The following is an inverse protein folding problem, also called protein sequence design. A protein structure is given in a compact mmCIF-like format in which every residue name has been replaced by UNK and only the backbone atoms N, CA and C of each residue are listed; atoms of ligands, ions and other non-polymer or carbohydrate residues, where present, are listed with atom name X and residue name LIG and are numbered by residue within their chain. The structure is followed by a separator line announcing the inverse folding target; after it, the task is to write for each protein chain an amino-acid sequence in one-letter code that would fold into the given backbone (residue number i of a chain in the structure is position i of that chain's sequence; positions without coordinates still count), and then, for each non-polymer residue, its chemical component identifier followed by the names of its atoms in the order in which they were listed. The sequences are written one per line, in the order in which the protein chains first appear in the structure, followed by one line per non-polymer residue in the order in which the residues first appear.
data_IF_836811333145
#
_entry.id   IF_836811333145
#
_cell.length_a   1.000
_cell.length_b   1.000
_cell.length_c   1.000
_cell.angle_alpha   90.00
_cell.angle_beta   90.00
_cell.angle_gamma   90.00
#
_symmetry.space_group_name_H-M   'P 1'
#
loop_
_entity.id
_entity.type
_entity.pdbx_description
1 polymer ?
2 non-polymer ?
3 non-polymer ?
#
# COMPACT_ATOMS: atom_id res chain seq x y z
N UNK A 1 12.04 -26.82 6.12
CA UNK A 1 12.89 -27.13 7.29
C UNK A 1 13.11 -25.92 8.22
N UNK A 2 14.30 -25.34 8.18
CA UNK A 2 14.61 -24.21 9.02
C UNK A 2 15.05 -22.99 8.25
N UNK A 3 15.11 -21.86 8.94
CA UNK A 3 15.49 -20.59 8.37
C UNK A 3 16.63 -20.64 7.36
N UNK A 4 17.79 -21.20 7.75
CA UNK A 4 18.85 -21.20 6.75
C UNK A 4 18.30 -21.56 5.35
N UNK A 5 17.79 -22.78 5.18
CA UNK A 5 17.30 -23.18 3.87
C UNK A 5 15.84 -22.85 3.57
N UNK A 6 14.93 -23.75 3.95
CA UNK A 6 13.48 -23.61 3.71
C UNK A 6 12.74 -22.52 4.49
N UNK A 7 11.85 -21.82 3.79
CA UNK A 7 11.04 -20.75 4.37
C UNK A 7 9.60 -21.24 4.56
N UNK A 8 8.86 -20.59 5.45
CA UNK A 8 7.49 -20.99 5.73
C UNK A 8 6.51 -19.82 5.87
N UNK A 9 5.32 -20.01 5.32
CA UNK A 9 4.28 -18.99 5.37
C UNK A 9 2.93 -19.55 4.95
N UNK A 10 1.92 -18.69 4.96
CA UNK A 10 0.58 -19.11 4.57
C UNK A 10 0.40 -18.78 3.10
N UNK A 11 0.41 -19.79 2.25
CA UNK A 11 0.31 -19.56 0.80
C UNK A 11 -0.95 -20.04 0.09
N UNK A 12 -1.38 -19.22 -0.87
CA UNK A 12 -2.54 -19.51 -1.70
C UNK A 12 -2.22 -20.79 -2.45
N UNK A 13 -3.12 -21.76 -2.40
CA UNK A 13 -2.88 -23.04 -3.09
C UNK A 13 -3.36 -22.97 -4.53
N UNK A 14 -4.31 -22.07 -4.80
CA UNK A 14 -4.86 -21.87 -6.14
C UNK A 14 -5.84 -20.72 -6.10
N UNK A 15 -6.04 -20.06 -7.24
CA UNK A 15 -6.96 -18.93 -7.29
C UNK A 15 -8.38 -19.32 -6.91
N UNK A 16 -8.74 -20.56 -7.20
CA UNK A 16 -10.08 -21.08 -6.91
C UNK A 16 -10.38 -21.02 -5.43
N UNK A 17 -9.56 -21.70 -4.63
CA UNK A 17 -9.78 -21.72 -3.20
C UNK A 17 -8.96 -20.61 -2.54
N UNK A 18 -8.71 -19.53 -3.27
CA UNK A 18 -7.90 -18.45 -2.74
C UNK A 18 -8.29 -17.98 -1.35
N UNK A 19 -9.53 -18.26 -0.93
CA UNK A 19 -9.95 -17.84 0.40
C UNK A 19 -9.44 -18.80 1.46
N UNK A 20 -8.68 -19.81 1.02
CA UNK A 20 -8.14 -20.81 1.95
C UNK A 20 -6.63 -21.03 1.85
N UNK A 21 -5.85 -20.11 2.43
CA UNK A 21 -4.39 -20.23 2.40
C UNK A 21 -3.99 -21.36 3.33
N UNK A 22 -2.87 -22.00 3.03
CA UNK A 22 -2.38 -23.11 3.83
C UNK A 22 -0.93 -22.92 4.27
N UNK A 23 -0.62 -23.41 5.46
CA UNK A 23 0.72 -23.32 6.00
C UNK A 23 1.61 -24.07 5.01
N UNK A 24 2.68 -23.43 4.54
CA UNK A 24 3.57 -24.08 3.58
C UNK A 24 5.04 -23.77 3.85
N UNK A 25 5.91 -24.56 3.25
CA UNK A 25 7.35 -24.39 3.36
C UNK A 25 7.87 -24.33 1.94
N UNK A 26 8.56 -23.25 1.60
CA UNK A 26 9.07 -23.06 0.24
C UNK A 26 10.53 -22.63 0.18
N UNK A 27 11.13 -22.76 -1.01
CA UNK A 27 12.52 -22.37 -1.26
C UNK A 27 12.66 -20.86 -1.37
N UNK A 28 13.57 -20.27 -0.58
CA UNK A 28 13.78 -18.82 -0.61
C UNK A 28 14.50 -18.38 -1.90
N UNK A 29 14.51 -17.08 -2.17
CA UNK A 29 15.21 -16.59 -3.37
C UNK A 29 16.70 -16.71 -3.07
N UNK A 30 17.51 -16.99 -4.10
CA UNK A 30 18.94 -17.11 -3.83
C UNK A 30 19.47 -15.80 -3.24
N UNK A 31 20.40 -15.96 -2.30
CA UNK A 31 21.00 -14.83 -1.60
C UNK A 31 22.07 -14.11 -2.43
N UNK A 32 22.09 -12.78 -2.31
CA UNK A 32 23.05 -11.94 -3.03
C UNK A 32 23.65 -10.88 -2.09
N UNK A 33 24.88 -10.50 -2.38
CA UNK A 33 25.66 -9.56 -1.59
C UNK A 33 24.94 -8.38 -0.95
N UNK A 34 23.86 -7.91 -1.55
CA UNK A 34 23.13 -6.78 -0.96
C UNK A 34 21.84 -7.21 -0.29
N UNK A 35 21.40 -8.43 -0.59
CA UNK A 35 20.19 -8.98 0.01
C UNK A 35 20.25 -8.90 1.52
N UNK A 36 19.15 -9.29 2.16
CA UNK A 36 19.00 -9.27 3.61
C UNK A 36 17.90 -10.24 3.99
N UNK A 37 18.01 -10.87 5.13
CA UNK A 37 16.96 -11.77 5.57
C UNK A 37 16.28 -11.12 6.75
N UNK A 38 14.96 -10.94 6.64
CA UNK A 38 14.17 -10.34 7.71
C UNK A 38 13.14 -11.32 8.27
N UNK A 39 13.15 -11.49 9.59
CA UNK A 39 12.19 -12.36 10.25
C UNK A 39 11.00 -11.44 10.47
N UNK A 40 9.87 -11.81 9.86
CA UNK A 40 8.66 -11.02 9.94
C UNK A 40 7.95 -11.19 11.26
N UNK A 41 7.25 -10.14 11.66
CA UNK A 41 6.51 -10.13 12.91
C UNK A 41 5.26 -9.26 12.78
N UNK A 42 4.95 -8.83 11.57
CA UNK A 42 3.79 -7.98 11.34
C UNK A 42 3.65 -7.55 9.88
N UNK A 43 2.68 -8.13 9.17
CA UNK A 43 2.46 -7.74 7.79
C UNK A 43 1.06 -7.14 7.62
N UNK A 44 0.96 -6.13 6.76
CA UNK A 44 -0.33 -5.49 6.54
C UNK A 44 -1.10 -6.06 5.37
N UNK A 45 -2.36 -6.43 5.62
CA UNK A 45 -3.23 -6.98 4.57
C UNK A 45 -3.74 -5.83 3.68
N UNK A 46 -3.12 -5.74 2.50
CA UNK A 46 -3.42 -4.70 1.52
C UNK A 46 -4.42 -5.16 0.46
N UNK A 47 -5.22 -4.23 -0.02
CA UNK A 47 -6.22 -4.54 -1.03
C UNK A 47 -5.62 -5.29 -2.19
N UNK A 48 -4.36 -5.03 -2.51
CA UNK A 48 -3.69 -5.69 -3.61
C UNK A 48 -3.50 -7.18 -3.35
N UNK A 49 -3.40 -7.54 -2.07
CA UNK A 49 -3.22 -8.93 -1.71
C UNK A 49 -4.44 -9.70 -2.21
N UNK A 50 -5.63 -9.15 -1.92
CA UNK A 50 -6.90 -9.76 -2.30
C UNK A 50 -7.05 -9.95 -3.81
N UNK A 51 -6.78 -8.90 -4.59
CA UNK A 51 -6.90 -9.00 -6.04
C UNK A 51 -6.04 -10.09 -6.64
N UNK A 52 -4.79 -10.18 -6.18
CA UNK A 52 -3.84 -11.17 -6.68
C UNK A 52 -4.26 -12.57 -6.25
N UNK A 53 -4.48 -12.73 -4.95
CA UNK A 53 -4.89 -14.02 -4.43
C UNK A 53 -6.11 -14.53 -5.22
N UNK A 54 -7.04 -13.61 -5.50
CA UNK A 54 -8.25 -13.94 -6.25
C UNK A 54 -7.92 -14.29 -7.69
N UNK A 55 -7.22 -13.41 -8.37
CA UNK A 55 -6.85 -13.66 -9.75
C UNK A 55 -7.22 -12.51 -10.68
N UNK A 56 -7.64 -11.39 -10.11
CA UNK A 56 -8.02 -10.24 -10.92
C UNK A 56 -6.87 -9.77 -11.78
N UNK A 57 -5.65 -10.19 -11.42
CA UNK A 57 -4.47 -9.80 -12.16
C UNK A 57 -3.86 -10.97 -12.90
N UNK A 58 -4.66 -11.68 -13.67
CA UNK A 58 -4.17 -12.84 -14.39
C UNK A 58 -3.88 -14.00 -13.46
N UNK A 59 -3.59 -15.17 -14.03
CA UNK A 59 -3.30 -16.34 -13.21
C UNK A 59 -1.88 -16.31 -12.67
N UNK A 60 -1.75 -16.31 -11.35
CA UNK A 60 -0.45 -16.29 -10.71
C UNK A 60 0.00 -17.72 -10.42
N UNK A 61 1.31 -17.93 -10.40
CA UNK A 61 1.89 -19.25 -10.14
C UNK A 61 1.79 -19.57 -8.66
N UNK A 62 1.31 -20.77 -8.35
CA UNK A 62 1.16 -21.20 -6.97
C UNK A 62 2.14 -22.33 -6.64
N UNK A 63 2.48 -22.53 -5.35
CA UNK A 63 2.01 -21.75 -4.19
C UNK A 63 2.32 -20.28 -4.35
N UNK A 64 1.96 -19.48 -3.36
CA UNK A 64 2.23 -18.05 -3.46
C UNK A 64 1.93 -17.30 -2.18
N UNK A 65 2.98 -16.97 -1.43
CA UNK A 65 2.80 -16.23 -0.20
C UNK A 65 2.56 -14.78 -0.58
N UNK A 66 1.58 -14.16 0.06
CA UNK A 66 1.24 -12.79 -0.25
C UNK A 66 1.50 -11.88 0.93
N UNK A 67 1.47 -10.57 0.70
CA UNK A 67 1.69 -9.64 1.79
C UNK A 67 2.88 -8.76 1.56
N UNK A 68 2.67 -7.45 1.49
CA UNK A 68 3.80 -6.59 1.26
C UNK A 68 3.80 -5.26 2.03
N UNK A 69 3.41 -5.34 3.29
CA UNK A 69 3.42 -4.20 4.19
C UNK A 69 4.12 -4.90 5.36
N UNK A 70 5.39 -5.27 5.12
CA UNK A 70 6.18 -6.01 6.10
C UNK A 70 7.01 -5.25 7.10
N UNK A 71 7.00 -5.73 8.34
CA UNK A 71 7.77 -5.14 9.41
C UNK A 71 8.39 -6.29 10.19
N UNK A 72 9.72 -6.25 10.33
CA UNK A 72 10.40 -7.32 11.04
C UNK A 72 11.76 -6.98 11.61
N UNK A 73 12.46 -8.05 11.98
CA UNK A 73 13.80 -7.95 12.55
C UNK A 73 14.85 -8.42 11.55
N UNK A 74 15.98 -7.69 11.49
CA UNK A 74 17.08 -8.04 10.61
C UNK A 74 17.72 -9.30 11.18
N UNK A 75 18.04 -10.25 10.33
CA UNK A 75 18.62 -11.46 10.85
C UNK A 75 19.80 -12.00 10.05
N UNK A 76 20.32 -11.19 9.12
CA UNK A 76 21.45 -11.63 8.30
C UNK A 76 21.74 -10.72 7.11
N UNK A 77 22.71 -9.82 7.25
CA UNK A 77 23.09 -8.93 6.17
C UNK A 77 23.90 -9.68 5.10
N UNK A 78 24.05 -9.06 3.93
CA UNK A 78 24.78 -9.71 2.85
C UNK A 78 26.20 -9.24 2.72
N UNK A 79 27.09 -10.05 2.11
CA UNK A 79 28.50 -9.71 1.92
C UNK A 79 28.68 -8.23 1.66
N UNK A 80 28.38 -7.80 0.44
CA UNK A 80 28.53 -6.39 0.07
C UNK A 80 27.45 -5.50 0.67
N UNK A 81 26.68 -6.01 1.62
CA UNK A 81 25.63 -5.20 2.23
C UNK A 81 26.30 -3.94 2.79
N UNK A 82 25.51 -2.96 3.18
CA UNK A 82 26.03 -1.69 3.70
C UNK A 82 24.93 -0.64 3.52
N UNK A 83 24.60 0.08 4.57
CA UNK A 83 23.56 1.09 4.51
C UNK A 83 23.26 1.58 5.92
N UNK A 84 23.77 0.82 6.90
CA UNK A 84 23.58 1.17 8.30
C UNK A 84 22.74 0.15 9.02
N UNK A 85 22.25 -0.84 8.30
CA UNK A 85 21.40 -1.84 8.93
C UNK A 85 22.18 -2.76 9.86
N UNK A 86 21.85 -2.67 11.14
CA UNK A 86 22.45 -3.51 12.16
C UNK A 86 21.65 -4.80 12.11
N UNK A 87 22.24 -5.94 12.46
CA UNK A 87 21.46 -7.18 12.46
C UNK A 87 20.53 -7.05 13.66
N UNK A 88 19.44 -7.81 13.66
CA UNK A 88 18.50 -7.73 14.76
C UNK A 88 17.83 -6.37 14.86
N UNK A 89 18.07 -5.50 13.88
CA UNK A 89 17.45 -4.17 13.86
C UNK A 89 16.03 -4.25 13.27
N UNK A 90 15.17 -3.32 13.69
CA UNK A 90 13.78 -3.27 13.25
C UNK A 90 13.66 -2.54 11.91
N UNK A 91 13.23 -3.28 10.90
CA UNK A 91 13.08 -2.72 9.56
C UNK A 91 11.74 -3.08 8.95
N UNK A 92 11.51 -2.57 7.74
CA UNK A 92 10.27 -2.84 7.04
C UNK A 92 10.37 -2.71 5.53
N UNK A 93 9.86 -3.71 4.82
CA UNK A 93 9.85 -3.71 3.36
C UNK A 93 8.42 -3.38 2.90
N UNK A 94 8.30 -2.82 1.71
CA UNK A 94 7.00 -2.47 1.15
C UNK A 94 6.61 -3.26 -0.09
N UNK A 95 6.16 -2.55 -1.13
CA UNK A 95 5.73 -3.23 -2.36
C UNK A 95 6.83 -3.45 -3.37
N UNK A 96 7.89 -2.62 -3.32
CA UNK A 96 9.01 -2.79 -4.26
C UNK A 96 10.09 -3.57 -3.56
N UNK A 97 10.61 -4.58 -4.23
CA UNK A 97 11.63 -5.40 -3.64
C UNK A 97 12.89 -5.38 -4.52
N UNK A 98 12.79 -4.75 -5.69
CA UNK A 98 13.92 -4.62 -6.61
C UNK A 98 13.79 -3.51 -7.64
N UNK A 99 14.94 -3.05 -8.11
CA UNK A 99 15.07 -1.99 -9.10
C UNK A 99 16.53 -2.12 -9.56
N UNK A 100 16.90 -1.52 -10.68
CA UNK A 100 18.29 -1.64 -11.14
C UNK A 100 19.27 -0.62 -10.51
N UNK A 101 18.71 0.46 -9.94
CA UNK A 101 19.51 1.49 -9.29
C UNK A 101 20.70 1.99 -10.10
N UNK A 102 20.43 2.54 -11.28
CA UNK A 102 21.49 3.08 -12.12
C UNK A 102 20.89 4.00 -13.17
N UNK A 103 19.67 3.70 -13.58
CA UNK A 103 18.99 4.55 -14.57
C UNK A 103 18.76 5.93 -13.95
N UNK A 104 18.44 6.90 -14.80
CA UNK A 104 18.21 8.26 -14.30
C UNK A 104 17.06 8.26 -13.30
N UNK A 105 16.07 7.42 -13.55
CA UNK A 105 14.91 7.31 -12.68
C UNK A 105 15.27 6.81 -11.30
N UNK A 106 15.98 5.70 -11.20
CA UNK A 106 16.37 5.21 -9.89
C UNK A 106 17.21 6.27 -9.20
N UNK A 107 18.26 6.71 -9.88
CA UNK A 107 19.15 7.70 -9.33
C UNK A 107 18.45 9.01 -9.01
N UNK A 108 17.24 9.17 -9.53
CA UNK A 108 16.50 10.40 -9.29
C UNK A 108 15.28 10.17 -8.40
N UNK A 109 15.31 9.10 -7.61
CA UNK A 109 14.23 8.77 -6.68
C UNK A 109 12.87 8.42 -7.29
N UNK A 110 12.89 7.53 -8.27
CA UNK A 110 11.67 7.09 -8.91
C UNK A 110 11.78 5.60 -9.16
N UNK A 111 12.31 4.89 -8.18
CA UNK A 111 12.49 3.45 -8.31
C UNK A 111 11.26 2.65 -8.68
N UNK A 112 10.04 3.15 -8.37
CA UNK A 112 8.82 2.42 -8.72
C UNK A 112 8.63 2.37 -10.23
N UNK A 113 9.10 3.42 -10.91
CA UNK A 113 8.99 3.53 -12.35
C UNK A 113 10.22 3.05 -13.11
N UNK A 114 11.02 2.20 -12.47
CA UNK A 114 12.21 1.67 -13.11
C UNK A 114 11.86 0.52 -14.03
N UNK A 115 12.60 0.42 -15.13
CA UNK A 115 12.38 -0.63 -16.12
C UNK A 115 12.57 -2.03 -15.55
N UNK A 116 13.49 -2.17 -14.60
CA UNK A 116 13.79 -3.47 -14.01
C UNK A 116 13.02 -3.74 -12.72
N UNK A 117 12.04 -2.89 -12.43
CA UNK A 117 11.19 -2.99 -11.22
C UNK A 117 10.68 -4.40 -10.95
N UNK A 118 10.66 -4.79 -9.68
CA UNK A 118 10.14 -6.08 -9.27
C UNK A 118 9.33 -5.91 -7.99
N UNK A 119 8.09 -6.34 -8.01
CA UNK A 119 7.27 -6.18 -6.83
C UNK A 119 7.54 -7.31 -5.82
N UNK A 120 7.21 -7.04 -4.56
CA UNK A 120 7.43 -7.99 -3.47
C UNK A 120 6.94 -9.41 -3.67
N UNK A 121 5.92 -9.64 -4.50
CA UNK A 121 5.44 -11.01 -4.73
C UNK A 121 4.73 -11.24 -6.07
N UNK A 122 4.72 -12.50 -6.50
CA UNK A 122 4.07 -12.92 -7.75
C UNK A 122 4.76 -12.48 -9.02
N UNK A 123 5.98 -11.97 -8.90
CA UNK A 123 6.74 -11.52 -10.06
C UNK A 123 8.09 -12.20 -9.98
N UNK A 124 8.51 -12.84 -11.07
CA UNK A 124 9.82 -13.50 -11.02
C UNK A 124 10.93 -12.46 -11.16
N UNK A 125 12.06 -12.71 -10.49
CA UNK A 125 13.20 -11.81 -10.58
C UNK A 125 13.88 -12.08 -11.91
N UNK A 126 14.88 -11.26 -12.26
CA UNK A 126 15.57 -11.45 -13.53
C UNK A 126 16.21 -12.85 -13.56
N UNK A 127 16.37 -13.47 -12.39
CA UNK A 127 16.96 -14.80 -12.30
C UNK A 127 15.92 -15.92 -12.39
N UNK A 128 14.64 -15.55 -12.36
CA UNK A 128 13.59 -16.55 -12.47
C UNK A 128 12.77 -16.89 -11.23
N UNK A 129 13.27 -16.54 -10.06
CA UNK A 129 12.55 -16.83 -8.82
C UNK A 129 11.37 -15.89 -8.71
N UNK A 130 10.19 -16.43 -8.45
CA UNK A 130 8.97 -15.64 -8.30
C UNK A 130 8.84 -15.15 -6.87
N UNK A 131 9.05 -13.86 -6.66
CA UNK A 131 8.99 -13.25 -5.33
C UNK A 131 7.89 -13.81 -4.45
N UNK A 132 8.15 -13.85 -3.16
CA UNK A 132 7.19 -14.35 -2.17
C UNK A 132 7.25 -13.42 -0.99
N UNK A 133 7.06 -13.97 0.20
CA UNK A 133 7.13 -13.18 1.42
C UNK A 133 5.85 -12.46 1.81
N UNK A 134 5.80 -12.01 3.07
CA UNK A 134 4.63 -11.31 3.56
C UNK A 134 3.94 -12.09 4.66
N UNK A 135 3.14 -13.08 4.26
CA UNK A 135 2.43 -13.90 5.25
C UNK A 135 3.30 -15.12 5.57
N UNK A 136 4.54 -14.85 5.99
CA UNK A 136 5.50 -15.91 6.32
C UNK A 136 6.48 -15.48 7.40
N UNK A 137 7.25 -16.46 7.92
CA UNK A 137 8.24 -16.27 8.97
C UNK A 137 9.28 -15.17 8.72
N UNK A 138 9.97 -15.26 7.57
CA UNK A 138 10.95 -14.23 7.17
C UNK A 138 10.84 -13.93 5.67
N UNK A 139 11.45 -12.81 5.26
CA UNK A 139 11.48 -12.38 3.86
C UNK A 139 12.92 -11.98 3.48
N UNK A 140 13.33 -12.32 2.25
CA UNK A 140 14.68 -12.00 1.76
C UNK A 140 14.65 -10.85 0.73
N UNK A 141 15.03 -9.66 1.17
CA UNK A 141 14.97 -8.47 0.33
C UNK A 141 16.28 -7.70 0.13
N UNK A 142 16.43 -7.10 -1.04
CA UNK A 142 17.62 -6.30 -1.35
C UNK A 142 17.67 -5.01 -0.51
N UNK A 143 18.63 -4.97 0.39
CA UNK A 143 18.84 -3.85 1.32
C UNK A 143 18.43 -2.44 0.90
N UNK A 144 18.31 -2.16 -0.39
CA UNK A 144 17.94 -0.80 -0.75
C UNK A 144 16.49 -0.49 -0.43
N UNK A 145 15.68 -1.54 -0.39
CA UNK A 145 14.26 -1.41 -0.14
C UNK A 145 13.80 -1.71 1.26
N UNK A 146 14.74 -2.10 2.11
CA UNK A 146 14.42 -2.38 3.50
C UNK A 146 14.70 -1.09 4.26
N UNK A 147 13.68 -0.51 4.88
CA UNK A 147 13.86 0.74 5.60
C UNK A 147 13.86 0.59 7.12
N UNK A 148 14.22 1.68 7.84
CA UNK A 148 14.27 1.71 9.31
C UNK A 148 12.93 2.22 9.86
N UNK A 149 12.49 1.66 10.98
CA UNK A 149 11.22 2.09 11.57
C UNK A 149 11.43 2.85 12.88
N UNK A 150 10.93 4.10 12.98
CA UNK A 150 11.11 4.85 14.23
C UNK A 150 10.57 4.03 15.41
N UNK A 151 11.22 4.11 16.56
CA UNK A 151 10.77 3.34 17.72
C UNK A 151 9.37 3.71 18.20
N UNK A 152 9.08 5.01 18.31
CA UNK A 152 7.77 5.47 18.78
C UNK A 152 6.60 5.09 17.86
N UNK A 153 6.84 4.14 16.96
CA UNK A 153 5.79 3.69 16.06
C UNK A 153 5.63 2.19 16.26
N UNK A 154 4.46 1.77 16.74
CA UNK A 154 4.17 0.35 16.98
C UNK A 154 4.30 -0.42 15.67
N UNK A 155 4.65 -1.70 15.76
CA UNK A 155 4.81 -2.51 14.57
C UNK A 155 3.51 -2.70 13.80
N UNK A 156 2.47 -3.15 14.49
CA UNK A 156 1.14 -3.37 13.89
C UNK A 156 0.62 -2.07 13.28
N UNK A 157 1.13 -0.95 13.77
CA UNK A 157 0.72 0.36 13.31
C UNK A 157 1.65 0.97 12.28
N UNK A 158 2.79 0.33 12.02
CA UNK A 158 3.73 0.86 11.05
C UNK A 158 3.56 0.17 9.70
N UNK A 159 3.41 -1.16 9.74
CA UNK A 159 3.28 -1.96 8.53
C UNK A 159 2.40 -1.38 7.42
N UNK A 160 1.18 -0.91 7.77
CA UNK A 160 0.28 -0.34 6.77
C UNK A 160 0.91 0.76 5.93
N UNK A 161 1.79 1.55 6.56
CA UNK A 161 2.46 2.65 5.87
C UNK A 161 3.42 2.25 4.75
N UNK A 162 4.05 1.09 4.89
CA UNK A 162 5.02 0.61 3.91
C UNK A 162 4.50 0.57 2.47
N UNK A 163 3.20 0.52 2.30
CA UNK A 163 2.60 0.49 0.97
C UNK A 163 1.41 1.45 0.86
N UNK A 164 0.34 1.12 1.58
CA UNK A 164 -0.86 1.95 1.57
C UNK A 164 -0.57 3.40 1.89
N UNK A 165 0.17 3.64 2.96
CA UNK A 165 0.46 5.02 3.31
C UNK A 165 1.35 5.72 2.30
N UNK A 166 2.39 5.02 1.89
CA UNK A 166 3.32 5.56 0.92
C UNK A 166 2.60 5.90 -0.37
N UNK A 167 1.75 4.99 -0.83
CA UNK A 167 1.02 5.18 -2.08
C UNK A 167 0.19 6.47 -2.12
N UNK A 168 -0.42 6.84 -1.01
CA UNK A 168 -1.19 8.09 -0.95
C UNK A 168 -0.21 9.23 -0.75
N UNK A 169 0.76 9.01 0.12
CA UNK A 169 1.74 10.04 0.42
C UNK A 169 2.40 10.60 -0.84
N UNK A 170 3.04 9.73 -1.62
CA UNK A 170 3.74 10.15 -2.83
C UNK A 170 3.03 11.22 -3.68
N UNK A 171 1.82 10.92 -4.21
CA UNK A 171 1.12 11.91 -5.03
C UNK A 171 0.74 13.18 -4.28
N UNK A 172 0.62 13.10 -2.96
CA UNK A 172 0.28 14.26 -2.13
C UNK A 172 1.47 15.22 -2.08
N UNK A 173 2.62 14.69 -1.70
CA UNK A 173 3.82 15.51 -1.62
C UNK A 173 4.19 16.01 -2.99
N UNK A 174 4.21 15.12 -3.96
CA UNK A 174 4.59 15.49 -5.30
C UNK A 174 3.71 16.56 -5.91
N UNK A 175 2.46 16.62 -5.47
CA UNK A 175 1.53 17.59 -6.04
C UNK A 175 1.23 18.82 -5.20
N UNK A 176 2.08 19.09 -4.22
CA UNK A 176 1.87 20.25 -3.37
C UNK A 176 0.59 20.11 -2.57
N UNK A 177 0.69 19.36 -1.48
CA UNK A 177 -0.42 19.15 -0.57
C UNK A 177 -0.01 19.67 0.82
N UNK A 178 -0.30 20.94 1.07
CA UNK A 178 0.05 21.52 2.35
C UNK A 178 -0.79 22.74 2.68
N UNK A 179 -0.32 23.58 3.61
CA UNK A 179 -1.07 24.78 3.98
C UNK A 179 -1.70 25.46 2.78
N UNK A 180 -2.98 25.80 2.90
CA UNK A 180 -3.67 26.50 1.83
C UNK A 180 -4.36 25.69 0.75
N UNK A 181 -3.93 24.44 0.56
CA UNK A 181 -4.50 23.57 -0.47
C UNK A 181 -5.78 22.82 -0.09
N UNK A 182 -6.65 22.60 -1.06
CA UNK A 182 -7.87 21.86 -0.80
C UNK A 182 -7.72 20.49 -1.46
N UNK A 183 -7.47 19.48 -0.64
CA UNK A 183 -7.27 18.12 -1.10
C UNK A 183 -8.47 17.20 -0.83
N UNK A 184 -8.89 16.47 -1.85
CA UNK A 184 -10.01 15.57 -1.64
C UNK A 184 -9.58 14.12 -1.78
N UNK A 185 -10.02 13.27 -0.85
CA UNK A 185 -9.69 11.85 -0.91
C UNK A 185 -10.93 11.09 -1.36
N UNK A 186 -10.82 10.35 -2.45
CA UNK A 186 -11.97 9.62 -2.97
C UNK A 186 -11.97 8.12 -2.68
N UNK A 187 -12.65 7.73 -1.61
CA UNK A 187 -12.74 6.32 -1.26
C UNK A 187 -12.12 5.99 0.07
N UNK A 188 -12.79 6.36 1.16
CA UNK A 188 -12.27 6.11 2.50
C UNK A 188 -12.08 4.64 2.86
N UNK A 189 -11.25 3.94 2.07
CA UNK A 189 -10.96 2.54 2.35
C UNK A 189 -9.69 2.51 3.19
N UNK A 190 -8.87 1.47 3.01
CA UNK A 190 -7.63 1.39 3.77
C UNK A 190 -6.76 2.60 3.49
N UNK A 191 -6.28 2.67 2.24
CA UNK A 191 -5.46 3.77 1.75
C UNK A 191 -6.19 5.11 1.89
N UNK A 192 -7.52 5.06 1.81
CA UNK A 192 -8.30 6.27 1.93
C UNK A 192 -8.25 6.85 3.33
N UNK A 193 -8.24 5.99 4.34
CA UNK A 193 -8.17 6.45 5.73
C UNK A 193 -6.81 7.11 5.99
N UNK A 194 -5.75 6.47 5.51
CA UNK A 194 -4.40 6.97 5.66
C UNK A 194 -4.21 8.26 4.89
N UNK A 195 -4.80 8.32 3.71
CA UNK A 195 -4.67 9.52 2.90
C UNK A 195 -5.25 10.73 3.61
N UNK A 196 -6.30 10.52 4.41
CA UNK A 196 -6.94 11.64 5.12
C UNK A 196 -6.13 12.14 6.31
N UNK A 197 -5.51 11.21 7.05
CA UNK A 197 -4.67 11.58 8.18
C UNK A 197 -3.43 12.27 7.64
N UNK A 198 -2.73 11.60 6.72
CA UNK A 198 -1.53 12.13 6.10
C UNK A 198 -1.81 13.49 5.45
N UNK A 199 -2.99 13.63 4.86
CA UNK A 199 -3.35 14.89 4.23
C UNK A 199 -3.46 15.97 5.28
N UNK A 200 -4.20 15.67 6.34
CA UNK A 200 -4.37 16.61 7.44
C UNK A 200 -2.99 16.89 8.04
N UNK A 201 -2.27 15.83 8.33
CA UNK A 201 -0.95 15.90 8.92
C UNK A 201 -0.09 16.93 8.21
N UNK A 202 -0.25 17.04 6.89
CA UNK A 202 0.53 18.00 6.11
C UNK A 202 -0.14 19.36 6.08
N UNK A 203 -1.17 19.52 6.91
CA UNK A 203 -1.90 20.78 7.01
C UNK A 203 -2.55 21.25 5.72
N UNK A 204 -3.50 20.46 5.23
CA UNK A 204 -4.22 20.79 3.99
C UNK A 204 -5.68 20.53 4.27
N UNK A 205 -6.53 21.50 3.93
CA UNK A 205 -7.96 21.33 4.18
C UNK A 205 -8.43 20.08 3.45
N UNK A 206 -8.55 18.99 4.19
CA UNK A 206 -8.96 17.71 3.62
C UNK A 206 -10.47 17.51 3.49
N UNK A 207 -10.89 16.97 2.35
CA UNK A 207 -12.30 16.69 2.09
C UNK A 207 -12.45 15.21 1.81
N UNK A 208 -13.05 14.43 2.69
CA UNK A 208 -13.20 13.03 2.35
C UNK A 208 -14.37 12.97 1.37
N UNK A 209 -14.30 12.07 0.39
CA UNK A 209 -15.35 11.94 -0.63
C UNK A 209 -15.79 10.51 -0.91
N UNK A 210 -16.88 10.12 -0.26
CA UNK A 210 -17.41 8.78 -0.46
C UNK A 210 -18.79 8.86 -1.09
N UNK A 211 -19.35 7.69 -1.40
CA UNK A 211 -20.67 7.57 -2.02
C UNK A 211 -21.77 7.70 -0.95
N UNK A 212 -21.87 6.68 -0.10
CA UNK A 212 -22.83 6.65 1.00
C UNK A 212 -22.47 7.63 2.12
N UNK A 213 -23.28 7.67 3.17
CA UNK A 213 -23.03 8.57 4.28
C UNK A 213 -22.54 7.76 5.49
N UNK A 214 -22.44 6.46 5.30
CA UNK A 214 -22.01 5.54 6.35
C UNK A 214 -20.75 5.95 7.08
N UNK A 215 -19.69 6.28 6.33
CA UNK A 215 -18.40 6.64 6.92
C UNK A 215 -18.22 8.12 7.30
N UNK A 216 -19.31 8.83 7.58
CA UNK A 216 -19.14 10.24 7.94
C UNK A 216 -18.54 10.40 9.33
N UNK A 217 -18.93 9.55 10.27
CA UNK A 217 -18.41 9.65 11.64
C UNK A 217 -16.92 9.37 11.72
N UNK A 218 -16.48 8.34 11.01
CA UNK A 218 -15.07 8.00 10.98
C UNK A 218 -14.28 9.08 10.26
N UNK A 219 -14.64 9.34 9.01
CA UNK A 219 -13.94 10.36 8.25
C UNK A 219 -13.84 11.65 9.08
N UNK A 220 -14.83 11.87 9.94
CA UNK A 220 -14.81 13.07 10.77
C UNK A 220 -13.90 12.95 11.98
N UNK A 221 -13.67 11.72 12.44
CA UNK A 221 -12.79 11.48 13.58
C UNK A 221 -11.37 11.70 13.06
N UNK A 222 -11.10 11.16 11.87
CA UNK A 222 -9.79 11.28 11.23
C UNK A 222 -9.31 12.71 11.05
N UNK A 223 -10.22 13.67 11.01
CA UNK A 223 -9.82 15.06 10.88
C UNK A 223 -10.34 15.77 9.66
N UNK A 224 -11.04 15.03 8.79
CA UNK A 224 -11.60 15.59 7.57
C UNK A 224 -12.33 16.92 7.83
N UNK A 225 -11.86 17.99 7.20
CA UNK A 225 -12.47 19.31 7.36
C UNK A 225 -13.80 19.41 6.62
N UNK A 226 -14.25 18.31 6.05
CA UNK A 226 -15.50 18.32 5.31
C UNK A 226 -15.68 16.93 4.71
N UNK A 227 -16.92 16.50 4.54
CA UNK A 227 -17.23 15.19 3.99
C UNK A 227 -18.22 15.41 2.86
N UNK A 228 -18.34 14.46 1.96
CA UNK A 228 -19.25 14.57 0.83
C UNK A 228 -19.79 13.20 0.49
N UNK A 229 -21.12 13.11 0.37
CA UNK A 229 -21.75 11.84 0.03
C UNK A 229 -22.27 11.90 -1.39
N UNK A 230 -21.57 11.21 -2.29
CA UNK A 230 -21.93 11.16 -3.70
C UNK A 230 -23.42 10.90 -3.96
N UNK A 231 -23.95 9.86 -3.32
CA UNK A 231 -25.36 9.47 -3.48
C UNK A 231 -26.38 10.52 -3.03
N UNK A 232 -25.96 11.43 -2.16
CA UNK A 232 -26.84 12.47 -1.65
C UNK A 232 -26.57 13.81 -2.32
N UNK A 233 -26.05 13.77 -3.55
CA UNK A 233 -25.72 14.99 -4.30
C UNK A 233 -26.26 15.13 -5.73
N UNK A 234 -26.33 14.02 -6.46
CA UNK A 234 -26.83 14.05 -7.83
C UNK A 234 -25.86 14.68 -8.82
N UNK A 235 -24.93 15.49 -8.30
CA UNK A 235 -23.90 16.16 -9.10
C UNK A 235 -23.11 17.07 -8.16
N UNK A 236 -22.12 16.48 -7.48
CA UNK A 236 -21.32 17.25 -6.53
C UNK A 236 -20.33 18.20 -7.19
N UNK A 237 -19.85 17.82 -8.38
CA UNK A 237 -18.91 18.66 -9.11
C UNK A 237 -19.45 20.06 -9.31
N UNK A 238 -20.76 20.17 -9.51
CA UNK A 238 -21.41 21.46 -9.70
C UNK A 238 -21.49 22.24 -8.39
N UNK A 239 -21.77 21.54 -7.30
CA UNK A 239 -21.87 22.21 -5.99
C UNK A 239 -20.51 22.65 -5.47
N UNK A 240 -19.52 21.77 -5.58
CA UNK A 240 -18.16 22.07 -5.12
C UNK A 240 -17.27 22.65 -6.23
N UNK A 241 -17.94 23.11 -7.29
CA UNK A 241 -17.27 23.71 -8.45
C UNK A 241 -16.09 24.62 -8.09
N UNK A 242 -14.96 24.41 -8.78
CA UNK A 242 -13.76 25.21 -8.62
C UNK A 242 -13.20 25.23 -7.20
N UNK A 243 -13.05 24.06 -6.59
CA UNK A 243 -12.56 24.05 -5.21
C UNK A 243 -11.21 23.38 -4.93
N UNK A 244 -11.03 22.16 -5.43
CA UNK A 244 -9.80 21.40 -5.19
C UNK A 244 -8.59 21.70 -6.06
N UNK A 245 -7.41 21.42 -5.50
CA UNK A 245 -6.15 21.57 -6.23
C UNK A 245 -5.78 20.12 -6.55
N UNK A 246 -5.95 19.25 -5.56
CA UNK A 246 -5.63 17.84 -5.69
C UNK A 246 -6.76 16.93 -5.28
N UNK A 247 -6.85 15.77 -5.93
CA UNK A 247 -7.83 14.76 -5.61
C UNK A 247 -7.15 13.46 -5.92
N UNK A 248 -7.11 12.59 -4.93
CA UNK A 248 -6.49 11.29 -5.05
C UNK A 248 -7.60 10.24 -5.00
N UNK A 249 -7.74 9.51 -6.11
CA UNK A 249 -8.75 8.48 -6.19
C UNK A 249 -8.20 7.16 -5.64
N UNK A 250 -8.66 6.77 -4.45
CA UNK A 250 -8.22 5.53 -3.82
C UNK A 250 -9.41 4.57 -3.81
N UNK A 251 -9.66 3.91 -4.93
CA UNK A 251 -10.79 3.00 -5.04
C UNK A 251 -10.36 1.64 -5.57
N UNK A 252 -10.84 0.57 -4.93
CA UNK A 252 -10.50 -0.79 -5.39
C UNK A 252 -10.91 -0.98 -6.84
N UNK A 253 -12.09 -0.47 -7.18
CA UNK A 253 -12.60 -0.57 -8.54
C UNK A 253 -12.78 0.85 -9.06
N UNK A 254 -13.21 0.97 -10.31
CA UNK A 254 -13.40 2.28 -10.92
C UNK A 254 -14.72 2.39 -11.66
N UNK A 255 -15.67 1.54 -11.27
CA UNK A 255 -17.00 1.53 -11.86
C UNK A 255 -17.93 2.56 -11.19
N UNK A 256 -18.07 2.47 -9.88
CA UNK A 256 -18.91 3.42 -9.16
C UNK A 256 -18.18 4.75 -9.04
N UNK A 257 -17.38 5.07 -10.05
CA UNK A 257 -16.62 6.32 -10.06
C UNK A 257 -16.84 7.05 -11.38
N UNK A 258 -17.65 8.11 -11.31
CA UNK A 258 -18.00 8.94 -12.46
C UNK A 258 -16.92 9.97 -12.74
N UNK A 259 -16.21 9.82 -13.85
CA UNK A 259 -15.14 10.77 -14.17
C UNK A 259 -15.44 11.88 -15.18
N UNK A 260 -16.69 12.33 -15.19
CA UNK A 260 -17.13 13.39 -16.10
C UNK A 260 -17.72 14.53 -15.26
N UNK A 261 -17.81 14.30 -13.95
CA UNK A 261 -18.34 15.29 -13.01
C UNK A 261 -17.16 15.87 -12.25
N UNK A 262 -16.35 14.98 -11.69
CA UNK A 262 -15.19 15.35 -10.90
C UNK A 262 -14.48 16.64 -11.36
N UNK A 263 -13.96 16.65 -12.61
CA UNK A 263 -13.26 17.82 -13.15
C UNK A 263 -13.88 19.18 -12.83
N UNK A 264 -15.19 19.23 -12.68
CA UNK A 264 -15.84 20.51 -12.38
C UNK A 264 -15.36 21.08 -11.05
N UNK A 265 -15.24 20.22 -10.03
CA UNK A 265 -14.83 20.67 -8.70
C UNK A 265 -13.33 20.96 -8.57
N UNK A 266 -12.63 21.04 -9.71
CA UNK A 266 -11.19 21.29 -9.71
C UNK A 266 -10.85 22.74 -10.02
N UNK A 267 -9.78 23.23 -9.41
CA UNK A 267 -9.37 24.60 -9.69
C UNK A 267 -8.68 24.52 -11.04
N UNK A 268 -8.57 25.63 -11.75
CA UNK A 268 -7.87 25.60 -13.02
C UNK A 268 -6.46 25.19 -12.64
N UNK A 269 -6.01 24.05 -13.13
CA UNK A 269 -4.68 23.61 -12.79
C UNK A 269 -4.75 22.51 -11.75
N UNK A 270 -5.98 22.12 -11.41
CA UNK A 270 -6.16 21.07 -10.42
C UNK A 270 -5.61 19.77 -10.97
N UNK A 271 -5.60 18.73 -10.16
CA UNK A 271 -5.09 17.46 -10.64
C UNK A 271 -5.74 16.28 -10.02
N UNK A 272 -6.30 15.45 -10.88
CA UNK A 272 -6.95 14.22 -10.42
C UNK A 272 -5.91 13.09 -10.58
N UNK A 273 -5.56 12.46 -9.47
CA UNK A 273 -4.58 11.38 -9.47
C UNK A 273 -5.17 10.10 -8.89
N UNK A 274 -5.24 9.06 -9.72
CA UNK A 274 -5.77 7.78 -9.27
C UNK A 274 -4.64 6.89 -8.79
N UNK A 275 -4.98 5.99 -7.89
CA UNK A 275 -4.03 5.08 -7.32
C UNK A 275 -4.40 3.64 -7.63
N UNK A 276 -5.63 3.45 -8.11
CA UNK A 276 -6.11 2.10 -8.36
C UNK A 276 -5.61 1.30 -9.54
N UNK A 277 -5.83 -0.01 -9.41
CA UNK A 277 -5.45 -1.03 -10.37
C UNK A 277 -6.50 -2.14 -10.17
N UNK A 278 -7.69 -2.02 -10.80
CA UNK A 278 -8.78 -3.00 -10.69
C UNK A 278 -8.62 -4.26 -11.52
N UNK A 279 -9.73 -4.98 -11.73
CA UNK A 279 -9.72 -6.22 -12.52
C UNK A 279 -9.15 -5.88 -13.90
N UNK A 280 -8.28 -6.75 -14.41
CA UNK A 280 -7.63 -6.50 -15.68
C UNK A 280 -8.56 -6.39 -16.86
N UNK A 281 -9.72 -5.79 -16.64
CA UNK A 281 -10.72 -5.63 -17.69
C UNK A 281 -11.20 -4.19 -17.71
N UNK A 282 -11.18 -3.56 -16.54
CA UNK A 282 -11.64 -2.17 -16.37
C UNK A 282 -10.79 -1.13 -17.09
N UNK A 283 -11.30 0.10 -17.10
CA UNK A 283 -10.61 1.20 -17.76
C UNK A 283 -11.03 2.54 -17.16
N UNK A 284 -10.17 3.54 -17.29
CA UNK A 284 -10.47 4.86 -16.79
C UNK A 284 -11.22 5.59 -17.92
N UNK A 285 -12.53 5.37 -17.98
CA UNK A 285 -13.38 5.99 -19.00
C UNK A 285 -14.00 7.31 -18.58
N UNK A 286 -13.62 8.38 -19.29
CA UNK A 286 -14.16 9.70 -19.03
C UNK A 286 -14.17 10.57 -20.28
N UNK A 287 -15.22 11.37 -20.42
CA UNK A 287 -15.36 12.26 -21.55
C UNK A 287 -14.15 13.19 -21.61
N UNK A 288 -13.48 13.26 -22.76
CA UNK A 288 -12.29 14.07 -23.03
C UNK A 288 -12.47 15.58 -22.78
N UNK A 289 -13.61 16.10 -23.22
CA UNK A 289 -13.95 17.52 -23.07
C UNK A 289 -13.69 18.14 -21.70
N UNK A 290 -14.05 17.39 -20.65
CA UNK A 290 -13.91 17.84 -19.29
C UNK A 290 -12.55 18.05 -18.67
N UNK A 291 -11.49 17.66 -19.35
CA UNK A 291 -10.17 17.85 -18.78
C UNK A 291 -9.70 19.24 -19.15
N UNK A 292 -10.57 20.24 -18.96
CA UNK A 292 -10.25 21.63 -19.30
C UNK A 292 -9.42 22.28 -18.21
N UNK A 293 -8.11 22.31 -18.43
CA UNK A 293 -7.19 22.86 -17.46
C UNK A 293 -7.30 21.99 -16.21
N UNK A 294 -7.47 20.69 -16.44
CA UNK A 294 -7.56 19.72 -15.35
C UNK A 294 -6.93 18.43 -15.91
N UNK A 295 -5.92 17.90 -15.23
CA UNK A 295 -5.27 16.72 -15.73
C UNK A 295 -5.58 15.47 -14.92
N UNK A 296 -5.40 14.32 -15.56
CA UNK A 296 -5.62 13.06 -14.90
C UNK A 296 -4.39 12.22 -15.17
N UNK A 297 -4.05 11.34 -14.24
CA UNK A 297 -2.87 10.49 -14.35
C UNK A 297 -2.91 9.48 -13.23
N UNK A 298 -2.10 8.44 -13.35
CA UNK A 298 -2.03 7.38 -12.36
C UNK A 298 -0.66 7.40 -11.66
N UNK A 299 -0.58 6.84 -10.46
CA UNK A 299 0.68 6.83 -9.72
C UNK A 299 0.94 5.48 -9.05
N UNK A 300 2.21 5.09 -9.02
CA UNK A 300 2.60 3.82 -8.40
C UNK A 300 3.49 4.07 -7.19
N UNK A 301 3.29 3.24 -6.16
CA UNK A 301 4.03 3.30 -4.89
C UNK A 301 4.63 4.65 -4.62
N UNK A 302 5.90 4.65 -4.21
CA UNK A 302 6.61 5.88 -3.94
C UNK A 302 8.08 5.53 -3.84
N UNK A 303 8.94 6.54 -3.82
CA UNK A 303 10.38 6.30 -3.71
C UNK A 303 10.76 6.03 -2.28
N UNK A 304 11.67 5.07 -2.06
CA UNK A 304 12.13 4.74 -0.70
C UNK A 304 12.62 5.99 0.04
N UNK A 305 12.83 7.07 -0.71
CA UNK A 305 13.25 8.34 -0.11
C UNK A 305 12.05 8.89 0.62
N UNK A 306 10.89 8.82 -0.05
CA UNK A 306 9.60 9.29 0.47
C UNK A 306 9.06 8.33 1.54
N UNK A 307 9.17 7.03 1.31
CA UNK A 307 8.68 6.08 2.29
C UNK A 307 9.27 6.43 3.65
N UNK A 308 10.38 7.17 3.63
CA UNK A 308 11.06 7.60 4.86
C UNK A 308 10.43 8.88 5.40
N UNK A 309 10.30 9.89 4.54
CA UNK A 309 9.69 11.16 4.94
C UNK A 309 8.35 10.90 5.62
N UNK A 310 7.63 9.92 5.07
CA UNK A 310 6.33 9.54 5.58
C UNK A 310 6.50 9.08 7.01
N UNK A 311 7.32 8.04 7.18
CA UNK A 311 7.60 7.47 8.49
C UNK A 311 8.04 8.57 9.45
N UNK A 312 8.93 9.46 8.98
CA UNK A 312 9.39 10.56 9.79
C UNK A 312 8.19 11.39 10.22
N UNK A 313 7.34 11.74 9.26
CA UNK A 313 6.13 12.54 9.51
C UNK A 313 5.19 11.90 10.55
N UNK A 314 4.82 10.65 10.32
CA UNK A 314 3.95 9.91 11.23
C UNK A 314 4.58 9.98 12.63
N UNK A 315 5.82 9.51 12.72
CA UNK A 315 6.57 9.50 13.97
C UNK A 315 6.51 10.85 14.69
N UNK A 316 6.85 11.92 13.98
CA UNK A 316 6.83 13.26 14.57
C UNK A 316 5.48 13.65 15.17
N UNK A 317 4.54 14.06 14.33
CA UNK A 317 3.22 14.50 14.80
C UNK A 317 2.30 13.37 15.26
N UNK A 318 2.88 12.20 15.51
CA UNK A 318 2.13 11.02 15.94
C UNK A 318 0.80 10.85 15.22
N UNK A 319 0.83 10.05 14.16
CA UNK A 319 -0.33 9.75 13.32
C UNK A 319 -0.87 8.38 13.71
N UNK A 320 -2.06 8.36 14.31
CA UNK A 320 -2.67 7.10 14.71
C UNK A 320 -3.60 6.59 13.61
N UNK A 321 -3.12 5.66 12.79
CA UNK A 321 -3.96 5.13 11.73
C UNK A 321 -4.88 4.06 12.31
N UNK A 322 -5.86 3.65 11.53
CA UNK A 322 -6.82 2.67 11.99
C UNK A 322 -6.57 1.24 11.58
N UNK A 323 -6.00 0.49 12.51
CA UNK A 323 -5.68 -0.90 12.26
C UNK A 323 -6.35 -1.85 13.24
N UNK A 324 -6.72 -3.01 12.73
CA UNK A 324 -7.34 -4.04 13.53
C UNK A 324 -6.48 -5.27 13.26
N UNK A 325 -5.76 -5.73 14.29
CA UNK A 325 -4.87 -6.88 14.16
C UNK A 325 -5.57 -8.25 14.04
N UNK A 326 -4.83 -9.25 13.56
CA UNK A 326 -5.37 -10.60 13.41
C UNK A 326 -4.31 -11.66 13.70
N UNK A 327 -4.73 -12.91 13.94
CA UNK A 327 -3.78 -13.99 14.23
C UNK A 327 -3.25 -14.58 12.94
N UNK A 328 -1.98 -14.32 12.64
CA UNK A 328 -1.38 -14.86 11.43
C UNK A 328 -1.64 -16.36 11.39
N UNK A 329 -1.74 -16.91 10.19
CA UNK A 329 -1.99 -18.34 10.09
C UNK A 329 -3.30 -18.62 9.41
N UNK A 330 -3.35 -19.74 8.68
CA UNK A 330 -4.53 -20.18 7.92
C UNK A 330 -5.86 -19.55 8.29
N UNK A 331 -6.06 -19.30 9.58
CA UNK A 331 -7.30 -18.66 10.05
C UNK A 331 -7.25 -17.16 9.76
N UNK A 332 -6.59 -16.40 10.65
CA UNK A 332 -6.49 -14.95 10.49
C UNK A 332 -6.46 -14.43 9.06
N UNK A 333 -5.75 -15.13 8.18
CA UNK A 333 -5.64 -14.73 6.78
C UNK A 333 -7.03 -14.86 6.16
N UNK A 334 -7.63 -16.04 6.33
CA UNK A 334 -8.97 -16.31 5.81
C UNK A 334 -9.92 -15.17 6.17
N UNK A 335 -10.02 -14.87 7.46
CA UNK A 335 -10.87 -13.79 7.94
C UNK A 335 -10.57 -12.54 7.13
N UNK A 336 -9.32 -12.10 7.15
CA UNK A 336 -8.91 -10.91 6.40
C UNK A 336 -9.35 -11.06 4.95
N UNK A 337 -8.99 -12.18 4.33
CA UNK A 337 -9.37 -12.44 2.94
C UNK A 337 -10.88 -12.53 2.79
N UNK A 338 -11.59 -12.44 3.91
CA UNK A 338 -13.05 -12.51 3.90
C UNK A 338 -13.61 -11.11 4.06
N UNK A 339 -13.32 -10.51 5.21
CA UNK A 339 -13.78 -9.17 5.53
C UNK A 339 -13.34 -8.06 4.57
N UNK A 340 -12.24 -8.28 3.87
CA UNK A 340 -11.71 -7.29 2.93
C UNK A 340 -12.63 -7.23 1.71
N UNK A 341 -13.14 -8.38 1.31
CA UNK A 341 -14.05 -8.48 0.18
C UNK A 341 -15.48 -8.10 0.63
N UNK A 342 -15.59 -7.59 1.85
CA UNK A 342 -16.87 -7.17 2.41
C UNK A 342 -16.70 -5.75 2.92
N UNK A 343 -15.54 -5.16 2.65
CA UNK A 343 -15.26 -3.81 3.12
C UNK A 343 -15.46 -3.76 4.62
N UNK A 344 -15.47 -4.95 5.23
CA UNK A 344 -15.69 -5.07 6.65
C UNK A 344 -14.42 -4.92 7.47
N UNK A 345 -13.74 -3.79 7.29
CA UNK A 345 -12.53 -3.51 8.04
C UNK A 345 -12.51 -2.07 8.53
N UNK A 346 -11.94 -1.86 9.71
CA UNK A 346 -11.86 -0.51 10.21
C UNK A 346 -10.70 0.15 9.49
N UNK A 347 -10.60 -0.22 8.21
CA UNK A 347 -9.62 0.29 7.26
C UNK A 347 -8.36 -0.56 7.05
N UNK A 348 -7.62 -0.87 8.10
CA UNK A 348 -6.43 -1.70 7.90
C UNK A 348 -6.30 -2.93 8.77
N UNK A 349 -6.06 -4.05 8.12
CA UNK A 349 -5.85 -5.34 8.78
C UNK A 349 -4.34 -5.60 8.89
N UNK A 350 -3.84 -5.74 10.10
CA UNK A 350 -2.41 -6.01 10.28
C UNK A 350 -2.15 -7.35 10.97
N UNK A 351 -1.75 -8.36 10.19
CA UNK A 351 -1.48 -9.66 10.78
C UNK A 351 -0.32 -9.57 11.77
N UNK A 352 -0.46 -10.25 12.91
CA UNK A 352 0.57 -10.29 13.93
C UNK A 352 0.49 -11.65 14.61
N UNK A 353 1.33 -11.86 15.63
CA UNK A 353 1.36 -13.14 16.31
C UNK A 353 2.19 -14.10 15.48
N UNK A 354 3.14 -13.52 14.73
CA UNK A 354 4.04 -14.27 13.87
C UNK A 354 4.85 -15.24 14.71
N UNK A 355 5.29 -14.75 15.87
CA UNK A 355 6.07 -15.52 16.82
C UNK A 355 5.44 -16.89 17.09
N UNK A 356 4.46 -16.91 17.99
CA UNK A 356 3.77 -18.14 18.38
C UNK A 356 2.90 -18.66 17.25
N UNK A 357 3.47 -18.77 16.06
CA UNK A 357 2.72 -19.24 14.91
C UNK A 357 3.48 -20.17 13.97
N UNK A 358 4.74 -19.87 13.71
CA UNK A 358 5.54 -20.70 12.80
C UNK A 358 6.55 -21.63 13.46
N UNK A 359 7.40 -21.06 14.32
CA UNK A 359 8.48 -21.77 15.03
C UNK A 359 9.51 -22.30 14.03
N UNK A 360 10.77 -22.40 14.47
CA UNK A 360 11.87 -22.86 13.62
C UNK A 360 11.76 -24.32 13.15
X LIG B 1 16.46 1.64 -12.77
X LIG C 1 -0.15 -2.81 -1.89
X LIG D 1 -9.73 -1.47 0.23
X LIG D 1 -9.74 -2.75 -0.39
X LIG D 1 -9.45 -1.20 1.70
X LIG D 1 -11.13 -0.71 -0.07
X LIG D 1 -11.46 -0.26 -1.42
X LIG D 1 -12.17 1.12 -1.17
X LIG D 1 -12.50 1.64 -2.53
X LIG D 1 -13.56 1.07 -0.46
X LIG D 1 -13.34 1.57 0.87
X LIG D 1 -14.51 1.96 -1.28
X LIG D 1 -14.69 3.33 -0.79
X LIG D 1 -13.87 1.95 -2.71
X LIG D 1 -14.57 1.00 -3.61
X LIG D 1 -14.78 -0.36 -3.55
X LIG D 1 -15.46 -0.86 -4.56
X LIG D 1 -15.70 0.25 -5.36
X LIG D 1 -16.38 0.35 -6.59
X LIG D 1 -16.97 -0.64 -7.29
X LIG D 1 -16.47 1.63 -7.17
X LIG D 1 -15.89 2.76 -6.53
X LIG D 1 -15.21 2.68 -5.32
X LIG D 1 -15.15 1.40 -4.77
X LIG D 1 -8.70 -0.55 -0.51
X LIG D 1 -7.15 -0.28 -0.32
X LIG D 1 -6.45 -1.50 0.14
X LIG D 1 -7.08 0.91 0.56
X LIG D 1 -6.69 0.01 -1.82
X LIG D 1 -6.66 -1.10 -2.78
X LIG D 1 -6.59 -0.54 -4.18
X LIG D 1 -5.33 0.18 -4.35
X LIG D 1 -6.57 -1.64 -5.30
X LIG D 1 -7.30 -1.20 -6.47
X LIG D 1 -5.09 -1.84 -5.54
X LIG D 1 -4.77 -2.51 -6.76
X LIG D 1 -4.58 -0.42 -5.47
X LIG D 1 -3.16 -0.20 -5.10
X LIG D 1 -2.28 0.58 -5.91
X LIG D 1 -0.95 0.75 -5.50
X LIG D 1 0.01 1.58 -6.36
X LIG D 1 1.13 1.67 -5.95
X LIG D 1 -0.38 2.15 -7.48
X LIG D 1 -0.46 0.13 -4.26
X LIG D 1 -1.37 -0.63 -3.48
X LIG D 1 -2.72 -0.81 -3.89
X LIG D 1 -16.12 4.02 -0.25
X LIG D 1 -16.54 5.06 -1.30
X LIG D 1 -17.02 2.84 -0.18
X LIG D 1 -15.81 4.71 1.06
#
# INVERSE_FOLDING_TARGET
MSYPEKFEGIAIQSHEDWKNPKKTKYDPKPFYDHDIDIKIEACGVCGSDIHCAAGHWGNMKMPLVVGHEIVGKVVKLGPKSNSGLKVGQRVGVGAQVFSCLECDRCKNDNEPYCTKFVTTYSQPYEDGYVSQGGYANYVRVHEHFVVPIPENIPSHLAAPLLCGGLTVYSPLVRNGCGPGKKVGIVGLGGIGSMGTLISKAMGAETYVISRSSRKREDAMKMGADHYIATLEEGDWGEKYFDTFDLIVVCASSLTDIDFNIMPKAMKVGGRIVSISIPEQHEMLSLKPYGLKAVSISYSALGSIKELNQLLKLVSEKDIKIWVETLPVGEAGVHEAFERMEKGDVRYRFTLVGYDKEFSD
ZN ZN
ZN ZN
NAP PA O1A O2A O5B C5B C4B O4B C3B O3B C2B O2B C1B N9A C8A N7A C5A C6A N6A N1A C2A N3A C4A O3 PN O1N O2N O5D C5D C4D O4D C3D O3D C2D O2D C1D N1N C2N C3N C7N O7N N7N C4N C5N C6N P2B O1X O2X O3X
#
